data_IF_571164224468
#
_entry.id   IF_571164224468
#
_cell.length_a   1.000
_cell.length_b   1.000
_cell.length_c   1.000
_cell.angle_alpha   90.00
_cell.angle_beta   90.00
_cell.angle_gamma   90.00
#
_symmetry.space_group_name_H-M   'P 1'
#
loop_
_entity.id
_entity.type
_entity.pdbx_description
1 polymer ?
#
# COMPACT_ATOMS: atom_id res chain seq x y z
N UNK A 1 -24.13 -17.58 14.35
CA UNK A 1 -23.64 -17.52 13.52
C UNK A 1 -24.65 -19.34 13.05
N UNK A 2 -23.29 -19.89 13.30
CA UNK A 2 -23.11 -21.88 12.79
C UNK A 2 -24.35 -22.66 12.86
N UNK A 3 -24.65 -21.90 14.57
CA UNK A 3 -25.63 -22.83 14.61
C UNK A 3 -27.20 -22.56 13.74
N UNK A 4 -27.89 -21.81 13.18
CA UNK A 4 -29.08 -21.30 12.67
C UNK A 4 -28.54 -21.90 11.43
N UNK A 5 -27.56 -22.04 10.53
CA UNK A 5 -27.19 -22.63 9.44
C UNK A 5 -27.02 -24.21 9.69
N UNK A 6 -27.07 -24.68 10.27
CA UNK A 6 -27.11 -26.22 11.10
C UNK A 6 -28.86 -26.68 11.30
N UNK A 7 -29.28 -25.81 11.59
CA UNK A 7 -30.93 -25.64 12.27
C UNK A 7 -31.42 -26.05 11.28
N UNK A 8 -31.47 -24.60 9.97
CA UNK A 8 -31.94 -24.60 9.22
C UNK A 8 -31.62 -25.80 7.82
N UNK A 9 -30.85 -26.50 7.90
CA UNK A 9 -30.42 -27.83 7.23
C UNK A 9 -31.01 -28.48 7.85
N UNK A 10 -30.94 -28.84 8.89
CA UNK A 10 -31.95 -30.08 9.76
C UNK A 10 -33.52 -29.82 9.42
N UNK A 11 -33.96 -28.98 9.27
CA UNK A 11 -35.05 -28.12 9.15
C UNK A 11 -35.72 -28.70 7.56
N UNK A 12 -34.54 -28.41 6.71
CA UNK A 12 -35.56 -28.76 5.40
C UNK A 12 -34.43 -30.18 5.07
N UNK A 13 -33.55 -31.04 5.81
CA UNK A 13 -33.65 -32.30 5.81
C UNK A 13 -34.67 -32.93 5.73
N UNK A 14 -35.48 -32.28 7.51
CA UNK A 14 -36.73 -33.22 8.01
C UNK A 14 -38.09 -32.75 6.94
N UNK A 15 -38.29 -31.32 5.97
CA UNK A 15 -39.13 -31.08 5.51
C UNK A 15 -38.82 -32.33 4.32
N UNK A 16 -38.07 -32.42 3.68
CA UNK A 16 -37.96 -32.89 2.06
C UNK A 16 -37.71 -34.69 2.53
N UNK A 17 -37.86 -34.83 3.78
CA UNK A 17 -37.80 -36.41 4.25
C UNK A 17 -39.86 -36.80 4.56
N UNK A 18 -39.98 -35.97 5.15
CA UNK A 18 -41.74 -35.84 5.18
C UNK A 18 -42.14 -35.95 3.68
N UNK A 19 -41.65 -34.18 2.91
CA UNK A 19 -42.48 -34.77 1.81
C UNK A 19 -42.06 -36.00 0.47
N UNK A 20 -40.90 -36.58 0.76
CA UNK A 20 -40.85 -37.90 0.76
C UNK A 20 -42.20 -39.15 0.68
N UNK A 21 -42.65 -39.05 1.68
CA UNK A 21 -43.73 -39.93 2.31
C UNK A 21 -45.26 -39.54 2.06
N UNK A 22 -45.55 -38.49 1.35
CA UNK A 22 -46.57 -38.01 0.77
C UNK A 22 -46.22 -37.93 -0.76
N UNK A 23 -46.76 -38.31 -1.35
CA UNK A 23 -46.80 -38.67 -3.11
C UNK A 23 -47.95 -37.51 -3.85
N UNK A 24 -48.19 -36.73 -3.04
CA UNK A 24 -49.11 -35.53 -3.22
C UNK A 24 -48.51 -34.09 -3.33
N UNK A 25 -47.30 -33.65 -3.41
CA UNK A 25 -47.26 -32.12 -3.68
C UNK A 25 -46.67 -31.70 -5.03
N UNK A 26 -47.47 -30.98 -5.49
CA UNK A 26 -47.46 -30.53 -6.95
C UNK A 26 -45.76 -29.77 -7.36
N UNK A 27 -45.30 -30.42 -8.35
CA UNK A 27 -43.96 -30.30 -8.87
C UNK A 27 -43.51 -28.96 -8.68
N UNK A 28 -44.37 -27.85 -8.80
CA UNK A 28 -43.74 -26.18 -8.35
C UNK A 28 -43.57 -26.19 -7.33
N UNK A 29 -44.01 -26.71 -6.24
CA UNK A 29 -43.55 -26.08 -5.04
C UNK A 29 -42.15 -26.95 -4.63
N UNK A 30 -41.88 -27.91 -5.04
CA UNK A 30 -40.74 -28.64 -5.03
C UNK A 30 -39.61 -28.03 -5.46
N UNK A 31 -39.83 -27.14 -6.34
CA UNK A 31 -39.09 -26.53 -7.48
C UNK A 31 -38.71 -25.08 -6.69
N UNK A 32 -39.82 -24.50 -6.36
CA UNK A 32 -39.74 -23.26 -5.55
C UNK A 32 -38.86 -23.42 -4.63
N UNK A 33 -38.83 -24.15 -3.49
CA UNK A 33 -38.55 -24.60 -2.59
C UNK A 33 -36.66 -24.80 -2.79
N UNK A 34 -36.61 -26.01 -3.81
CA UNK A 34 -35.12 -26.06 -4.13
C UNK A 34 -34.26 -24.41 -4.68
N UNK A 35 -34.95 -23.56 -5.52
CA UNK A 35 -34.46 -22.62 -5.89
C UNK A 35 -34.11 -21.73 -4.63
N UNK A 36 -35.03 -21.55 -3.60
CA UNK A 36 -34.97 -20.68 -2.34
C UNK A 36 -33.86 -21.82 -1.65
N UNK A 37 -33.56 -22.70 -1.97
CA UNK A 37 -32.23 -23.25 -0.82
C UNK A 37 -30.97 -22.86 -1.44
N UNK A 38 -31.17 -23.29 -3.23
CA UNK A 38 -29.71 -22.76 -3.90
C UNK A 38 -29.37 -21.13 -3.72
N UNK A 39 -30.41 -20.85 -3.52
CA UNK A 39 -30.15 -18.78 -3.76
C UNK A 39 -29.55 -18.62 -2.15
N UNK A 40 -30.34 -19.57 -1.35
CA UNK A 40 -29.25 -19.14 0.43
C UNK A 40 -28.08 -19.77 0.21
N UNK A 41 -28.00 -20.95 -0.68
CA UNK A 41 -26.44 -21.41 -0.59
C UNK A 41 -25.55 -20.53 -1.33
N UNK A 42 -25.96 -20.33 -2.64
CA UNK A 42 -25.34 -19.00 -3.44
C UNK A 42 -24.76 -17.64 -2.90
N UNK A 43 -25.72 -17.08 -2.37
CA UNK A 43 -25.91 -16.06 -1.31
C UNK A 43 -24.86 -15.63 -0.10
N UNK A 44 -24.85 -17.07 0.65
CA UNK A 44 -23.49 -17.11 2.00
C UNK A 44 -22.12 -17.23 1.37
N UNK A 45 -21.80 -18.30 -0.13
CA UNK A 45 -20.17 -18.46 -0.75
C UNK A 45 -19.95 -17.31 -0.91
N UNK A 46 -20.28 -16.04 -0.92
CA UNK A 46 -19.51 -14.74 -1.05
C UNK A 46 -19.14 -14.20 0.11
N UNK A 47 -20.04 -14.53 1.53
CA UNK A 47 -19.44 -13.71 2.98
C UNK A 47 -17.99 -14.74 3.31
N UNK A 48 -18.55 -16.77 3.15
CA UNK A 48 -17.67 -17.34 3.37
C UNK A 48 -16.32 -17.23 2.96
N UNK A 49 -15.96 -16.69 1.49
CA UNK A 49 -14.99 -16.26 0.92
C UNK A 49 -13.86 -15.03 0.96
N UNK A 50 -14.86 -14.24 1.97
CA UNK A 50 -14.62 -12.97 2.35
C UNK A 50 -14.07 -13.62 3.62
N UNK A 51 -14.54 -14.29 4.44
CA UNK A 51 -14.30 -14.44 5.59
C UNK A 51 -12.58 -15.16 5.66
N UNK A 52 -13.07 -15.87 4.55
CA UNK A 52 -11.30 -17.11 4.38
C UNK A 52 -10.13 -15.87 3.64
N UNK A 53 -10.73 -15.10 2.73
CA UNK A 53 -9.59 -13.92 2.40
C UNK A 53 -9.22 -13.23 3.60
N UNK A 54 -9.85 -12.60 4.23
CA UNK A 54 -9.92 -11.87 6.00
C UNK A 54 -8.78 -13.06 6.78
N UNK A 55 -9.02 -14.35 6.30
CA UNK A 55 -8.13 -15.41 7.47
C UNK A 55 -6.81 -15.47 7.02
N UNK A 56 -6.88 -15.53 5.66
CA UNK A 56 -5.68 -15.75 5.12
C UNK A 56 -4.92 -14.58 5.05
N UNK A 57 -4.95 -13.49 4.98
CA UNK A 57 -4.18 -12.40 4.92
C UNK A 57 -3.77 -12.49 6.52
N UNK A 58 -4.42 -12.46 7.81
CA UNK A 58 -4.22 -12.36 9.08
C UNK A 58 -3.40 -13.57 9.23
N UNK A 59 -2.95 -14.71 8.57
CA UNK A 59 -2.46 -15.83 8.74
C UNK A 59 -1.03 -15.36 8.01
N UNK A 60 -1.03 -14.93 6.58
CA UNK A 60 0.22 -14.66 5.86
C UNK A 60 0.77 -13.61 7.17
N UNK A 61 0.14 -12.75 7.45
CA UNK A 61 1.00 -11.36 8.17
C UNK A 61 1.41 -11.69 9.44
N UNK A 62 0.97 -12.68 10.07
CA UNK A 62 1.35 -13.81 11.05
C UNK A 62 2.61 -14.93 10.57
N UNK A 63 2.24 -15.29 9.81
CA UNK A 63 3.72 -16.15 9.18
C UNK A 63 5.04 -15.36 8.76
N UNK A 64 4.52 -14.16 8.23
CA UNK A 64 5.79 -13.54 7.70
C UNK A 64 6.02 -12.60 8.95
N UNK A 65 6.01 -13.04 9.80
CA UNK A 65 6.78 -11.72 11.25
C UNK A 65 8.13 -12.06 10.90
N UNK A 66 9.12 -10.57 10.97
CA UNK A 66 9.71 -9.90 10.62
C UNK A 66 10.74 -11.15 10.62
N UNK A 67 11.69 -11.56 9.78
CA UNK A 67 12.67 -11.94 9.65
C UNK A 67 14.04 -11.51 9.96
N UNK A 68 14.00 -10.29 10.08
CA UNK A 68 14.76 -8.98 10.49
C UNK A 68 15.00 -9.04 12.34
N UNK A 69 15.67 -9.90 13.02
CA UNK A 69 16.18 -10.04 14.53
C UNK A 69 16.97 -10.81 15.13
N UNK A 70 17.79 -11.75 14.21
CA UNK A 70 19.37 -12.20 14.29
C UNK A 70 20.73 -11.25 14.45
N UNK A 71 20.59 -9.71 13.17
CA UNK A 71 21.52 -9.25 13.33
C UNK A 71 21.79 -8.57 14.77
N UNK A 72 20.90 -8.51 15.42
CA UNK A 72 21.18 -7.17 16.59
C UNK A 72 21.53 -7.91 17.81
N UNK A 73 21.37 -9.48 18.01
CA UNK A 73 21.81 -9.36 19.10
C UNK A 73 23.26 -9.93 19.59
N UNK A 74 24.20 -9.68 18.01
CA UNK A 74 25.31 -9.93 18.48
C UNK A 74 26.12 -8.56 18.97
N UNK A 75 25.88 -7.74 18.69
CA UNK A 75 26.22 -6.33 19.01
C UNK A 75 25.67 -5.51 20.43
N UNK A 76 24.76 -6.02 20.82
CA UNK A 76 24.29 -5.77 22.09
C UNK A 76 25.37 -6.69 23.52
N UNK A 77 25.53 -7.68 22.98
CA UNK A 77 26.66 -7.96 23.87
C UNK A 77 28.23 -7.55 24.32
N UNK A 78 28.42 -6.56 22.76
CA UNK A 78 30.06 -6.08 22.64
C UNK A 78 29.63 -4.88 23.68
N UNK A 79 28.50 -3.94 23.34
CA UNK A 79 28.48 -2.91 24.56
C UNK A 79 28.49 -3.07 25.45
N UNK A 80 28.27 -4.34 26.16
CA UNK A 80 28.07 -4.69 27.64
C UNK A 80 29.72 -4.97 28.31
N UNK A 81 30.45 -5.19 27.36
CA UNK A 81 31.93 -5.12 27.84
C UNK A 81 32.78 -4.04 27.66
N UNK A 82 32.08 -2.66 26.88
CA UNK A 82 32.88 -1.62 26.75
C UNK A 82 32.35 -0.85 28.10
N UNK A 83 31.53 -1.22 28.76
CA UNK A 83 30.61 -0.59 29.75
C UNK A 83 32.03 -0.35 31.25
N UNK A 84 32.65 -1.40 31.49
CA UNK A 84 33.30 -1.57 32.80
C UNK A 84 34.75 -0.95 32.41
N UNK A 85 34.98 0.04 31.54
CA UNK A 85 36.59 0.15 31.48
C UNK A 85 36.03 2.28 31.15
N UNK A 86 35.47 2.54 32.02
CA UNK A 86 34.91 4.52 31.77
C UNK A 86 35.03 4.78 33.59
N UNK A 87 36.06 3.86 34.22
CA UNK A 87 36.18 4.76 35.71
C UNK A 87 37.52 5.03 36.38
N UNK A 88 38.41 5.49 34.61
CA UNK A 88 39.90 5.97 35.21
C UNK A 88 40.11 7.23 34.09
N UNK A 89 39.86 8.14 34.65
CA UNK A 89 41.05 9.21 34.54
C UNK A 89 40.23 10.78 34.90
N UNK A 90 40.74 10.70 36.36
CA UNK A 90 40.86 12.00 36.71
C UNK A 90 42.38 12.57 36.26
N UNK A 91 41.95 13.48 35.25
CA UNK A 91 42.79 14.78 34.92
C UNK A 91 42.81 15.11 33.71
N UNK A 92 42.16 16.68 33.59
CA UNK A 92 41.82 17.82 32.50
C UNK A 92 43.13 17.96 31.28
N UNK A 93 43.53 16.88 31.11
CA UNK A 93 44.75 17.50 30.21
C UNK A 93 44.84 16.67 28.40
N UNK A 94 43.90 16.22 28.24
CA UNK A 94 43.94 14.82 26.96
C UNK A 94 42.36 15.39 26.20
N UNK A 95 42.75 16.56 26.01
CA UNK A 95 41.47 16.61 24.85
C UNK A 95 42.37 17.97 24.14
N UNK A 96 43.03 17.75 23.55
CA UNK A 96 43.78 18.82 22.13
C UNK A 96 44.24 18.04 20.79
N UNK A 97 44.38 16.44 20.85
CA UNK A 97 44.99 15.78 19.49
C UNK A 97 44.42 14.80 19.21
N UNK A 98 43.30 14.80 19.33
CA UNK A 98 41.84 13.69 18.98
C UNK A 98 41.44 14.56 17.76
N UNK A 99 40.82 15.16 17.71
CA UNK A 99 40.03 16.35 16.99
C UNK A 99 40.39 16.25 15.77
N UNK A 100 41.50 16.46 15.24
CA UNK A 100 42.11 16.84 13.67
C UNK A 100 41.92 15.29 12.91
N UNK A 101 42.45 14.06 13.23
CA UNK A 101 42.29 13.10 12.56
C UNK A 101 41.26 12.41 12.23
N UNK A 102 39.95 12.67 12.83
CA UNK A 102 38.92 11.92 12.46
C UNK A 102 37.92 12.81 11.48
N UNK A 103 38.54 13.32 10.63
CA UNK A 103 37.48 14.06 9.32
C UNK A 103 37.63 13.25 8.03
N UNK A 104 38.78 12.12 7.68
CA UNK A 104 38.74 11.89 6.66
C UNK A 104 38.06 9.98 6.67
N UNK A 105 37.28 10.10 5.73
CA UNK A 105 36.83 8.59 5.25
C UNK A 105 36.10 7.64 6.33
N UNK A 106 34.93 8.12 6.48
CA UNK A 106 33.55 8.17 6.47
C UNK A 106 32.98 8.51 5.13
N UNK A 107 32.55 7.71 4.31
CA UNK A 107 31.93 7.75 3.26
C UNK A 107 30.53 8.61 3.42
N UNK A 108 30.42 9.56 3.08
CA UNK A 108 29.41 10.32 3.20
C UNK A 108 27.97 8.97 2.66
N UNK A 109 27.30 8.75 3.26
CA UNK A 109 26.24 8.20 2.89
C UNK A 109 25.60 9.44 2.96
N UNK A 110 25.11 9.82 1.09
CA UNK A 110 24.59 11.23 0.77
C UNK A 110 23.42 11.56 1.64
N UNK A 111 23.18 12.55 2.40
CA UNK A 111 22.12 13.36 2.50
C UNK A 111 21.72 13.42 1.14
N UNK A 112 20.37 12.71 1.08
CA UNK A 112 19.69 12.66 -0.06
C UNK A 112 19.42 14.36 -0.20
N UNK A 113 19.73 15.48 -0.89
CA UNK A 113 19.11 16.31 -0.73
C UNK A 113 17.69 16.13 -0.84
N UNK A 114 16.74 17.08 0.03
CA UNK A 114 15.33 18.09 -0.16
C UNK A 114 15.29 17.24 -1.63
N UNK A 115 14.22 16.86 -2.59
CA UNK A 115 14.16 17.11 -3.82
C UNK A 115 15.07 16.51 -4.84
N UNK A 116 15.97 15.67 -4.45
CA UNK A 116 16.83 14.80 -5.13
C UNK A 116 16.61 13.62 -5.63
N UNK A 117 15.29 12.94 -4.70
CA UNK A 117 14.59 11.59 -4.70
C UNK A 117 13.59 11.83 -6.14
N UNK A 118 12.69 12.97 -5.99
CA UNK A 118 11.46 13.35 -7.10
C UNK A 118 12.28 13.30 -8.67
N UNK A 119 13.58 14.11 -8.45
CA UNK A 119 13.91 14.79 -9.69
C UNK A 119 14.69 12.83 -10.30
N UNK A 120 15.09 12.43 -9.79
CA UNK A 120 15.36 10.92 -9.75
C UNK A 120 14.13 10.31 -10.82
N UNK A 121 13.07 10.61 -10.01
CA UNK A 121 11.46 9.86 -10.33
C UNK A 121 10.81 10.40 -11.94
N UNK A 122 11.42 12.04 -11.72
CA UNK A 122 10.77 12.37 -13.09
C UNK A 122 11.96 12.42 -14.01
N UNK A 123 13.12 12.42 -13.68
CA UNK A 123 14.27 11.72 -14.78
C UNK A 123 13.92 9.85 -15.43
N UNK A 124 13.33 8.96 -14.92
CA UNK A 124 12.70 7.97 -14.87
C UNK A 124 11.76 8.01 -15.90
N UNK A 125 11.27 8.58 -15.83
CA UNK A 125 9.87 8.75 -16.65
C UNK A 125 10.30 9.49 -17.78
N UNK A 126 11.14 10.35 -18.22
CA UNK A 126 11.69 10.99 -19.57
C UNK A 126 12.62 10.17 -19.72
N UNK A 127 13.24 9.20 -18.96
CA UNK A 127 14.19 8.08 -19.94
C UNK A 127 13.40 7.20 -20.74
N UNK A 128 11.99 6.78 -20.15
CA UNK A 128 11.28 5.80 -20.42
C UNK A 128 10.31 6.33 -21.68
N UNK A 129 10.07 7.28 -21.61
CA UNK A 129 8.93 8.16 -22.76
C UNK A 129 10.27 8.58 -23.99
N UNK A 130 11.91 8.78 -24.02
CA UNK A 130 12.99 9.10 -24.59
C UNK A 130 12.78 7.60 -25.62
N UNK A 131 12.26 6.19 -24.84
CA UNK A 131 12.70 5.28 -25.76
C UNK A 131 11.95 4.54 -26.32
N UNK A 132 10.55 5.07 -25.90
CA UNK A 132 9.01 4.69 -26.26
C UNK A 132 8.25 5.25 -27.18
N UNK A 133 8.16 6.99 -26.99
CA UNK A 133 7.37 7.72 -27.34
C UNK A 133 6.94 7.44 -29.03
N UNK A 134 8.05 6.94 -29.31
CA UNK A 134 7.73 6.99 -31.00
C UNK A 134 6.79 5.91 -31.32
N UNK A 135 6.91 4.69 -30.09
CA UNK A 135 5.57 3.17 -30.67
C UNK A 135 4.54 3.61 -29.52
N UNK A 136 4.05 4.57 -29.14
CA UNK A 136 2.98 4.89 -28.05
C UNK A 136 1.85 5.78 -29.18
N UNK A 137 0.71 5.51 -28.85
CA UNK A 137 0.06 6.23 -29.52
C UNK A 137 -0.22 8.02 -28.86
N UNK A 138 -0.49 8.68 -29.18
CA UNK A 138 -0.37 10.61 -29.16
C UNK A 138 -1.18 10.72 -27.57
N UNK A 139 -2.30 9.96 -27.09
CA UNK A 139 -2.53 9.97 -26.24
C UNK A 139 -2.33 9.30 -25.10
N UNK A 140 -1.03 8.36 -24.93
CA UNK A 140 -0.71 7.86 -24.13
C UNK A 140 0.62 8.82 -23.59
N UNK A 141 0.96 9.38 -24.64
CA UNK A 141 1.87 10.20 -24.48
C UNK A 141 2.10 11.01 -23.27
N UNK A 142 0.71 12.07 -24.27
CA UNK A 142 -0.16 12.88 -22.96
C UNK A 142 0.30 12.36 -21.68
N UNK A 143 -0.71 11.38 -21.37
CA UNK A 143 -1.18 10.53 -20.20
C UNK A 143 -0.28 10.52 -19.58
N UNK A 144 1.13 10.05 -20.02
CA UNK A 144 2.11 9.96 -19.18
C UNK A 144 2.91 11.10 -18.57
N UNK A 145 3.03 12.09 -19.98
CA UNK A 145 3.70 13.36 -19.12
C UNK A 145 2.44 13.90 -18.39
N UNK A 146 1.33 13.55 -18.25
CA UNK A 146 0.16 14.34 -16.97
C UNK A 146 0.77 13.36 -15.81
N UNK A 147 0.74 12.48 -15.80
CA UNK A 147 1.54 11.18 -14.84
C UNK A 147 2.68 11.92 -14.12
N UNK A 148 3.42 11.88 -14.86
CA UNK A 148 4.52 12.61 -14.56
C UNK A 148 4.75 14.24 -13.57
N UNK A 149 3.85 14.78 -14.22
CA UNK A 149 3.18 16.24 -13.43
C UNK A 149 2.45 16.02 -11.77
N UNK A 150 2.14 15.08 -12.22
CA UNK A 150 1.69 14.87 -10.52
C UNK A 150 2.40 14.07 -9.54
N UNK A 151 3.15 13.26 -10.31
CA UNK A 151 4.18 12.53 -9.47
C UNK A 151 5.59 13.80 -9.20
N UNK A 152 5.39 14.66 -9.41
CA UNK A 152 6.77 15.75 -9.09
C UNK A 152 6.06 16.85 -8.02
N UNK A 153 4.94 17.25 -8.22
CA UNK A 153 3.50 17.55 -7.38
C UNK A 153 3.53 16.94 -6.46
N UNK A 154 3.17 15.29 -5.92
CA UNK A 154 2.92 14.87 -4.70
C UNK A 154 4.69 14.26 -4.22
N UNK A 155 5.86 14.35 -5.01
CA UNK A 155 6.75 14.33 -4.83
C UNK A 155 7.38 15.10 -3.77
N UNK A 156 7.46 16.70 -4.21
CA UNK A 156 7.62 17.68 -3.45
C UNK A 156 6.89 18.05 -2.27
N UNK A 157 5.46 17.81 -2.34
CA UNK A 157 4.54 17.81 -1.41
C UNK A 157 5.19 16.78 -0.29
N UNK A 158 4.88 15.35 -0.82
CA UNK A 158 6.27 14.26 0.70
C UNK A 158 7.02 14.68 1.01
N UNK A 159 8.43 15.27 0.34
CA UNK A 159 9.40 15.55 0.23
C UNK A 159 9.50 16.87 1.66
N UNK A 160 8.04 18.16 1.29
CA UNK A 160 8.20 19.48 1.89
C UNK A 160 7.62 18.90 3.64
N UNK A 161 7.22 17.57 3.86
CA UNK A 161 6.54 17.09 5.13
C UNK A 161 7.76 16.50 5.36
N UNK A 162 8.83 16.07 5.29
CA UNK A 162 9.97 15.29 5.62
C UNK A 162 9.34 13.72 5.63
N UNK A 163 8.50 13.18 4.51
CA UNK A 163 8.17 12.09 4.46
C UNK A 163 8.29 11.03 3.26
N UNK A 164 9.52 11.03 2.97
CA UNK A 164 10.48 10.79 2.18
C UNK A 164 10.90 9.17 2.39
N UNK A 165 10.97 8.98 3.62
CA UNK A 165 10.81 7.14 3.71
C UNK A 165 9.50 6.81 4.11
N UNK A 166 8.45 7.10 4.01
CA UNK A 166 7.27 7.02 4.40
C UNK A 166 7.03 5.57 3.37
N UNK A 167 4.82 4.84 3.74
CA UNK A 167 4.89 4.19 3.09
C UNK A 167 4.15 5.32 1.59
N UNK A 168 4.16 6.04 1.54
CA UNK A 168 3.48 7.10 1.01
C UNK A 168 4.30 7.35 -0.85
N UNK A 169 5.90 7.70 -0.12
CA UNK A 169 6.66 7.36 -0.80
C UNK A 169 7.13 6.53 -1.14
N UNK A 170 7.02 5.33 -0.88
CA UNK A 170 7.50 3.63 -1.33
C UNK A 170 6.44 3.44 -2.60
N UNK A 171 5.23 4.20 -2.36
CA UNK A 171 3.58 3.93 -3.62
C UNK A 171 4.42 4.84 -4.68
N UNK A 172 4.71 6.10 -4.47
CA UNK A 172 4.98 6.65 -5.51
C UNK A 172 5.86 6.03 -6.36
N UNK A 173 7.28 5.70 -5.57
CA UNK A 173 8.36 5.33 -5.65
C UNK A 173 8.03 4.13 -6.99
N UNK A 174 7.39 3.07 -6.49
CA UNK A 174 6.61 1.65 -7.12
C UNK A 174 6.09 2.03 -8.09
N UNK A 175 5.01 3.52 -8.47
CA UNK A 175 4.27 3.49 -9.15
C UNK A 175 5.14 4.20 -10.38
N UNK A 176 6.36 4.53 -10.20
CA UNK A 176 7.28 5.22 -11.38
C UNK A 176 8.46 3.99 -11.83
N UNK A 177 8.52 3.72 -11.08
CA UNK A 177 9.81 2.30 -11.11
C UNK A 177 9.65 0.77 -11.94
N UNK A 178 7.90 0.72 -11.44
CA UNK A 178 7.76 -0.97 -11.95
C UNK A 178 6.47 -0.83 -12.78
N UNK A 179 5.22 -0.23 -12.21
CA UNK A 179 4.23 -0.28 -12.85
C UNK A 179 3.61 0.76 -13.63
N UNK A 180 4.39 1.86 -14.33
CA UNK A 180 4.29 2.49 -15.58
C UNK A 180 4.97 1.82 -16.42
N UNK A 181 6.40 1.36 -16.04
CA UNK A 181 7.26 0.83 -17.36
C UNK A 181 6.37 -0.68 -17.40
N UNK A 182 6.37 -1.51 -16.80
CA UNK A 182 4.92 -2.51 -16.88
C UNK A 182 3.92 -2.31 -17.69
N UNK A 183 3.48 -1.58 -17.27
CA UNK A 183 2.21 -1.31 -18.54
C UNK A 183 2.58 -0.48 -19.72
N UNK A 184 3.44 0.03 -19.96
CA UNK A 184 3.82 0.29 -21.58
C UNK A 184 4.16 -0.69 -22.02
N UNK A 185 5.23 -1.28 -20.98
CA UNK A 185 5.85 -2.33 -22.15
C UNK A 185 4.80 -3.78 -22.59
N UNK A 186 3.73 -4.10 -21.36
CA UNK A 186 2.89 -4.45 -21.75
C UNK A 186 1.91 -4.46 -23.23
N UNK A 187 1.79 -3.24 -23.25
CA UNK A 187 1.04 -2.70 -24.23
C UNK A 187 1.98 -2.87 -25.46
N UNK A 188 3.27 -2.33 -25.76
CA UNK A 188 4.22 -2.64 -26.64
C UNK A 188 4.48 -4.01 -26.82
N UNK A 189 3.77 -4.97 -26.20
CA UNK A 189 4.22 -6.55 -26.62
C UNK A 189 3.02 -6.86 -27.33
N UNK A 190 2.11 -6.28 -27.35
CA UNK A 190 1.07 -6.79 -28.46
C UNK A 190 1.33 -6.54 -30.35
N UNK A 191 0.93 -7.65 -30.63
CA UNK A 191 1.15 -7.72 -32.48
C UNK A 191 0.34 -6.22 -32.52
N UNK A 192 0.69 -5.12 -33.70
CA UNK A 192 0.73 -4.25 -34.00
C UNK A 192 -1.00 -4.33 -34.47
N UNK A 193 -1.53 -5.34 -35.14
CA UNK A 193 -2.73 -5.99 -35.90
C UNK A 193 -3.68 -5.51 -34.58
N UNK A 194 -3.32 -6.14 -33.15
CA UNK A 194 -3.87 -6.61 -31.88
C UNK A 194 -4.13 -5.48 -31.13
N UNK A 195 -3.77 -4.32 -30.97
CA UNK A 195 -3.40 -3.00 -30.87
C UNK A 195 -4.61 -1.63 -30.52
N UNK A 196 -5.33 -1.67 -31.80
CA UNK A 196 -6.31 -1.08 -32.21
C UNK A 196 -7.76 -1.70 -32.85
N UNK A 197 -7.86 -3.25 -33.06
CA UNK A 197 -8.75 -3.87 -34.42
C UNK A 197 -9.07 -5.20 -33.75
N UNK A 198 -8.55 -5.59 -32.19
CA UNK A 198 -8.44 -6.52 -31.31
C UNK A 198 -9.45 -6.31 -30.35
N UNK A 199 -10.68 -6.32 -30.12
CA UNK A 199 -11.02 -6.44 -28.93
C UNK A 199 -10.69 -7.89 -27.96
N UNK A 200 -9.87 -7.16 -27.22
CA UNK A 200 -9.05 -8.09 -25.80
C UNK A 200 -10.45 -8.70 -25.14
N UNK A 201 -10.69 -9.74 -24.13
CA UNK A 201 -10.82 -9.93 -22.94
C UNK A 201 -11.88 -8.37 -22.16
N UNK A 202 -13.21 -8.46 -22.14
CA UNK A 202 -13.55 -7.51 -21.76
C UNK A 202 -14.34 -6.24 -22.47
N UNK A 203 -13.79 -6.56 -24.13
CA UNK A 203 -14.57 -5.63 -24.70
C UNK A 203 -13.70 -4.39 -25.00
N UNK A 204 -12.51 -3.87 -24.38
CA UNK A 204 -11.53 -2.95 -24.97
C UNK A 204 -10.68 -3.19 -26.16
N UNK A 205 -10.14 -2.32 -26.80
CA UNK A 205 -8.88 -2.55 -27.04
C UNK A 205 -7.96 -2.03 -26.72
N UNK A 206 -6.45 -2.98 -27.16
CA UNK A 206 -5.50 -2.55 -26.42
C UNK A 206 -5.37 -1.25 -26.45
N UNK A 207 -4.83 -0.15 -27.12
CA UNK A 207 -5.22 1.25 -27.08
C UNK A 207 -6.23 1.34 -25.48
N UNK A 208 -6.90 1.39 -25.58
CA UNK A 208 -8.10 1.44 -24.04
C UNK A 208 -8.08 0.97 -23.26
N UNK A 209 -7.38 0.10 -23.13
CA UNK A 209 -6.74 -0.82 -21.85
C UNK A 209 -5.70 -0.17 -21.51
N UNK A 210 -4.85 0.33 -22.60
CA UNK A 210 -3.66 1.52 -21.88
C UNK A 210 -3.74 2.21 -21.37
N UNK A 211 -4.84 3.08 -21.95
CA UNK A 211 -5.07 4.70 -21.67
C UNK A 211 -5.86 4.64 -20.20
N UNK A 212 -6.48 3.13 -19.49
CA UNK A 212 -7.43 2.93 -18.63
C UNK A 212 -6.23 2.54 -17.28
N UNK A 213 -5.21 2.01 -17.26
CA UNK A 213 -4.78 1.62 -16.90
C UNK A 213 -3.71 2.41 -16.37
N UNK A 214 -3.45 3.70 -17.43
CA UNK A 214 -2.35 4.93 -17.14
C UNK A 214 -3.76 5.85 -16.36
N UNK A 215 -4.73 5.98 -16.44
CA UNK A 215 -5.86 7.13 -15.70
C UNK A 215 -6.07 6.60 -14.07
N UNK A 216 -6.01 4.77 -13.81
CA UNK A 216 -6.02 4.33 -13.03
C UNK A 216 -4.59 5.02 -11.76
N UNK A 217 -3.56 4.79 -12.27
CA UNK A 217 -1.76 5.20 -11.99
C UNK A 217 -1.98 6.57 -11.74
N UNK A 218 -2.44 7.36 -12.40
CA UNK A 218 -2.91 8.76 -12.04
C UNK A 218 -3.36 8.87 -10.69
N UNK A 219 -4.50 8.65 -10.82
CA UNK A 219 -5.79 8.91 -9.56
C UNK A 219 -5.08 7.85 -8.46
N UNK A 220 -4.08 6.85 -8.53
CA UNK A 220 -3.62 6.10 -7.48
C UNK A 220 -2.37 7.06 -6.56
N UNK A 221 -1.82 7.56 -7.29
CA UNK A 221 -0.49 8.92 -6.86
C UNK A 221 -1.01 9.95 -6.34
N UNK A 222 -2.67 10.39 -6.95
CA UNK A 222 -3.63 11.77 -6.56
C UNK A 222 -4.31 10.97 -5.19
N UNK A 223 -4.41 9.91 -4.80
CA UNK A 223 -4.84 9.50 -3.79
C UNK A 223 -3.71 9.42 -2.64
N UNK A 224 -2.79 9.06 -3.05
CA UNK A 224 -1.27 9.04 -2.48
C UNK A 224 -1.17 10.43 -1.44
N UNK A 225 -1.40 11.51 -2.40
CA UNK A 225 -1.34 12.88 -2.06
C UNK A 225 -2.63 13.18 -1.26
N UNK A 226 -3.72 12.53 -1.50
CA UNK A 226 -5.11 12.90 -0.67
C UNK A 226 -4.69 12.65 0.73
N UNK A 227 -4.25 11.43 0.62
CA UNK A 227 -3.91 10.78 2.05
C UNK A 227 -3.12 11.39 2.91
N UNK A 228 -2.32 11.57 2.50
CA UNK A 228 -1.11 12.05 3.09
C UNK A 228 -1.56 13.52 3.62
N UNK A 229 -2.35 14.65 2.80
CA UNK A 229 -2.69 15.53 3.38
C UNK A 229 -3.69 15.37 4.57
N UNK A 230 -4.83 14.71 4.69
CA UNK A 230 -5.79 14.27 5.46
C UNK A 230 -4.67 13.71 6.85
N UNK A 231 -4.24 12.57 6.31
CA UNK A 231 -3.72 12.53 7.50
C UNK A 231 -2.48 13.50 8.38
N UNK A 232 -2.33 14.42 7.75
CA UNK A 232 -1.59 15.64 8.53
C UNK A 232 -2.67 16.64 9.37
N UNK A 233 -3.86 16.85 8.53
CA UNK A 233 -5.15 17.13 9.13
C UNK A 233 -5.53 16.78 10.57
N UNK A 234 -5.46 15.46 10.07
CA UNK A 234 -5.91 14.49 11.69
C UNK A 234 -5.01 14.57 13.03
N UNK A 235 -3.59 14.71 12.60
CA UNK A 235 -2.93 15.02 13.42
C UNK A 235 -2.55 16.77 14.05
N UNK A 236 -2.42 17.93 13.25
CA UNK A 236 -3.38 18.82 14.09
C UNK A 236 -4.41 18.76 14.86
N UNK A 237 -5.46 18.22 14.53
CA UNK A 237 -6.35 17.89 15.25
C UNK A 237 -5.85 16.99 16.73
N UNK A 238 -5.46 16.70 16.43
CA UNK A 238 -5.24 15.43 17.41
C UNK A 238 -4.53 16.60 18.34
N UNK A 239 -3.61 17.23 17.86
CA UNK A 239 -2.38 18.17 18.57
C UNK A 239 -3.35 19.00 19.12
N UNK A 240 -4.11 19.76 18.98
CA UNK A 240 -5.25 20.81 19.64
C UNK A 240 -6.11 20.06 20.49
N UNK A 241 -6.51 19.14 20.49
CA UNK A 241 -7.20 18.67 21.76
C UNK A 241 -6.28 18.07 22.75
N UNK A 242 -4.92 17.80 22.48
CA UNK A 242 -3.47 17.96 23.47
C UNK A 242 -3.96 19.12 24.29
N UNK A 243 -3.33 20.24 23.47
CA UNK A 243 -3.69 21.29 23.83
C UNK A 243 -4.60 21.72 25.03
N UNK A 244 -5.66 21.75 24.54
CA UNK A 244 -7.00 21.71 25.17
C UNK A 244 -6.81 21.32 26.62
N UNK A 245 -6.50 19.50 26.51
CA UNK A 245 -6.47 18.96 27.79
C UNK A 245 -5.66 19.57 28.65
N UNK A 246 -4.34 19.61 28.32
CA UNK A 246 -3.32 20.24 28.98
C UNK A 246 -3.60 21.22 29.94
N UNK A 247 -3.79 22.42 29.16
CA UNK A 247 -4.26 23.73 29.55
C UNK A 247 -5.26 23.79 30.52
N UNK A 248 -6.32 23.08 30.44
CA UNK A 248 -7.43 23.23 31.15
C UNK A 248 -7.52 22.20 32.34
N UNK A 249 -6.25 21.67 32.67
CA UNK A 249 -5.85 20.46 33.39
C UNK A 249 -5.01 21.40 34.29
N UNK A 250 -4.50 22.49 34.20
CA UNK A 250 -3.37 23.25 34.54
C UNK A 250 -3.69 25.03 34.35
N UNK A 251 -4.71 25.43 34.21
CA UNK A 251 -4.75 26.86 34.50
C UNK A 251 -3.58 27.88 34.96
N UNK A 252 -2.93 27.48 36.07
CA UNK A 252 -2.20 28.61 36.88
C UNK A 252 -0.86 28.62 36.29
N UNK A 253 -0.45 27.82 35.95
CA UNK A 253 0.73 28.31 34.87
C UNK A 253 1.65 28.88 33.90
N UNK A 254 0.28 29.88 33.88
CA UNK A 254 0.41 30.77 32.80
C UNK A 254 -0.14 32.44 32.88
N UNK A 255 -0.28 32.59 34.46
CA UNK A 255 -0.39 34.43 34.78
C UNK A 255 0.74 34.27 34.94
N UNK A 256 1.12 35.23 34.13
CA UNK A 256 2.65 35.96 34.51
C UNK A 256 2.46 37.22 34.69
#
# INVERSE_FOLDING_TARGET
MPLLIIIALIALALLVRRSSRDERLPGPIVAALLMTALAILTANFWLVNMAALVTLIWILSVLSGPRESRARRGHQRENERLGTQRGACLDNTCLDKRSAQRRDTRPAAGRVVPGQADDALSKSIEELLSRTAADLPVEAVIAVREFQRVVEETGAYLNSRALEDGEYARLLHQAVRQYLPDTVNAYLRLPGAATDAVVLEGGQTGRELLMGQLTMLQEAVRGVLEDAARSESLSLLAHQRFLEQRLQRRPRDFEL
#
